data_IF_025426612069
#
_entry.id   IF_025426612069
#
_cell.length_a   1.000
_cell.length_b   1.000
_cell.length_c   1.000
_cell.angle_alpha   90.00
_cell.angle_beta   90.00
_cell.angle_gamma   90.00
#
_symmetry.space_group_name_H-M   'P 1'
#
loop_
_entity.id
_entity.type
_entity.pdbx_description
1 polymer ?
#
# COMPACT_ATOMS: atom_id res chain seq x y z
N UNK A 1 66.93 -66.36 17.46
CA UNK A 1 65.62 -65.99 17.01
C UNK A 1 64.73 -64.95 17.33
N UNK A 2 64.15 -63.93 16.87
CA UNK A 2 63.39 -62.96 16.58
C UNK A 2 63.53 -61.42 16.49
N UNK A 3 63.79 -61.51 15.18
CA UNK A 3 63.22 -60.10 14.99
C UNK A 3 62.18 -60.23 13.90
N UNK A 4 61.34 -59.90 14.02
CA UNK A 4 59.97 -59.45 12.76
C UNK A 4 58.90 -59.27 13.41
N UNK A 5 58.73 -57.83 13.84
CA UNK A 5 57.35 -57.47 14.68
C UNK A 5 57.47 -56.17 14.33
N UNK A 6 57.92 -55.24 13.86
CA UNK A 6 57.94 -53.71 14.75
C UNK A 6 57.71 -53.28 13.59
N UNK A 7 57.42 -53.76 12.04
CA UNK A 7 57.13 -53.01 10.76
C UNK A 7 56.31 -53.00 10.13
N UNK A 8 55.28 -53.29 10.87
CA UNK A 8 53.34 -53.87 10.68
C UNK A 8 52.74 -52.74 11.07
N UNK A 9 52.97 -52.22 12.45
CA UNK A 9 51.89 -51.23 13.33
C UNK A 9 52.10 -49.42 12.99
N UNK A 10 53.23 -49.35 12.13
CA UNK A 10 53.42 -47.92 12.05
C UNK A 10 52.88 -47.51 10.07
N UNK A 11 52.47 -48.99 9.29
CA UNK A 11 52.00 -48.43 8.34
C UNK A 11 50.22 -47.97 8.28
N UNK A 12 50.01 -48.65 9.05
CA UNK A 12 48.56 -48.94 9.26
C UNK A 12 47.91 -47.32 9.80
N UNK A 13 48.60 -46.94 11.29
CA UNK A 13 48.44 -45.27 11.40
C UNK A 13 48.72 -44.47 10.41
N UNK A 14 49.67 -44.40 9.59
CA UNK A 14 50.07 -43.28 8.41
C UNK A 14 48.96 -43.11 7.26
N UNK A 15 47.96 -44.42 6.99
CA UNK A 15 47.25 -44.44 6.32
C UNK A 15 45.58 -44.15 6.91
N UNK A 16 45.10 -43.80 8.26
CA UNK A 16 44.25 -43.64 8.86
C UNK A 16 44.43 -42.48 8.68
N UNK A 17 45.05 -41.40 9.35
CA UNK A 17 45.58 -40.33 9.56
C UNK A 17 45.32 -39.35 8.05
N UNK A 18 45.96 -40.13 6.99
CA UNK A 18 45.53 -39.15 5.55
C UNK A 18 44.50 -38.95 5.51
N UNK A 19 43.30 -40.21 5.76
CA UNK A 19 42.17 -40.66 4.77
C UNK A 19 41.15 -39.82 5.84
N UNK A 20 41.05 -39.40 7.35
CA UNK A 20 40.47 -38.08 8.18
C UNK A 20 41.23 -36.63 7.90
N UNK A 21 42.36 -36.47 7.21
CA UNK A 21 42.40 -34.94 6.93
C UNK A 21 42.66 -35.00 5.89
N UNK A 22 42.00 -35.88 4.87
CA UNK A 22 41.16 -35.70 3.51
C UNK A 22 40.14 -35.53 3.71
N UNK A 23 39.35 -35.82 4.44
CA UNK A 23 37.48 -35.76 4.56
C UNK A 23 37.22 -34.55 5.12
N UNK A 24 38.15 -33.85 5.90
CA UNK A 24 38.00 -33.11 7.02
C UNK A 24 38.47 -31.79 5.64
N UNK A 25 39.28 -32.03 4.62
CA UNK A 25 39.94 -30.79 4.15
C UNK A 25 38.34 -30.32 2.82
N UNK A 26 38.19 -31.89 2.51
CA UNK A 26 36.73 -31.79 1.23
C UNK A 26 35.47 -31.49 2.04
N UNK A 27 35.63 -31.44 3.39
CA UNK A 27 34.16 -30.88 4.17
C UNK A 27 34.82 -29.30 4.23
N UNK A 28 35.81 -28.65 4.65
CA UNK A 28 36.17 -27.08 4.47
C UNK A 28 35.48 -27.04 3.06
N UNK A 29 36.28 -27.54 1.74
CA UNK A 29 35.86 -26.85 0.77
C UNK A 29 34.60 -26.50 -0.05
N UNK A 30 33.86 -27.53 0.75
CA UNK A 30 32.57 -27.65 -0.06
C UNK A 30 31.44 -26.45 1.10
N UNK A 31 31.92 -26.10 2.19
CA UNK A 31 31.46 -25.02 2.91
C UNK A 31 31.80 -23.85 2.86
N UNK A 32 32.45 -23.33 2.16
CA UNK A 32 33.27 -22.09 1.34
C UNK A 32 32.15 -21.53 0.51
N UNK A 33 31.93 -22.17 -0.10
CA UNK A 33 31.11 -21.30 -1.31
C UNK A 33 29.81 -20.70 -1.09
N UNK A 34 28.91 -21.96 0.34
CA UNK A 34 27.89 -21.85 0.83
C UNK A 34 27.90 -20.58 1.27
N UNK A 35 29.09 -20.60 2.79
CA UNK A 35 29.04 -19.12 3.04
C UNK A 35 29.11 -18.06 2.52
N UNK A 36 30.05 -17.65 1.52
CA UNK A 36 29.99 -16.60 0.56
C UNK A 36 29.02 -16.00 -0.21
N UNK A 37 28.05 -17.35 -0.60
CA UNK A 37 26.85 -16.81 -1.72
C UNK A 37 25.84 -16.04 -0.46
N UNK A 38 25.68 -16.93 1.31
CA UNK A 38 24.88 -16.35 1.82
C UNK A 38 25.09 -14.34 2.33
N UNK A 39 26.53 -14.63 2.56
CA UNK A 39 26.79 -13.17 2.38
C UNK A 39 26.54 -12.13 1.58
N UNK A 40 27.16 -12.80 0.10
CA UNK A 40 26.71 -12.20 -1.21
C UNK A 40 25.52 -11.25 -1.35
N UNK A 41 24.15 -12.45 -0.86
CA UNK A 41 23.02 -12.20 -1.28
C UNK A 41 22.27 -11.06 -0.11
N UNK A 42 22.64 -10.70 1.16
CA UNK A 42 22.41 -9.87 1.93
C UNK A 42 22.74 -8.11 1.81
N UNK A 43 24.32 -8.39 1.32
CA UNK A 43 25.13 -7.73 0.86
C UNK A 43 24.72 -7.13 -0.85
N UNK A 44 23.97 -7.80 -1.24
CA UNK A 44 23.35 -7.51 -2.48
C UNK A 44 21.80 -6.56 -2.07
N UNK A 45 21.27 -7.00 -1.72
CA UNK A 45 19.63 -6.27 -1.05
C UNK A 45 20.30 -4.84 -0.45
N UNK A 46 21.44 -4.65 0.22
CA UNK A 46 21.54 -3.80 1.25
C UNK A 46 22.30 -2.62 -0.26
N UNK A 47 22.76 -3.00 -1.32
CA UNK A 47 23.77 -2.45 -2.28
C UNK A 47 22.84 -1.69 -3.40
N UNK A 48 21.06 -2.36 -3.44
CA UNK A 48 19.96 -2.18 -4.12
C UNK A 48 19.73 -1.19 -3.33
N UNK A 49 19.01 -1.19 -2.36
CA UNK A 49 18.57 -0.50 -1.29
C UNK A 49 19.37 0.95 -1.16
N UNK A 50 20.27 1.02 -1.06
CA UNK A 50 21.28 2.31 -0.86
C UNK A 50 20.96 2.94 -2.11
N UNK A 51 21.16 2.05 -3.38
CA UNK A 51 21.19 2.30 -5.06
C UNK A 51 19.88 3.53 -5.25
N UNK A 52 18.68 2.92 -4.53
CA UNK A 52 17.45 3.58 -4.92
C UNK A 52 17.23 4.44 -3.84
N UNK A 53 17.72 5.01 -2.57
CA UNK A 53 18.05 5.51 -1.45
C UNK A 53 18.73 6.85 -2.22
N UNK A 54 19.69 7.07 -2.62
CA UNK A 54 20.65 7.98 -3.80
C UNK A 54 19.95 8.44 -4.88
N UNK A 55 19.40 7.70 -5.58
CA UNK A 55 18.72 7.85 -6.54
C UNK A 55 17.54 8.81 -6.59
N UNK A 56 16.54 8.14 -5.56
CA UNK A 56 15.05 8.58 -5.45
C UNK A 56 14.94 9.61 -4.47
N UNK A 57 15.91 9.20 -3.62
CA UNK A 57 15.31 10.67 -2.10
C UNK A 57 15.51 11.88 -2.55
N UNK A 58 16.38 12.73 -3.32
CA UNK A 58 16.11 13.97 -3.32
C UNK A 58 14.95 14.41 -4.21
N UNK A 59 13.65 13.21 -4.72
CA UNK A 59 12.57 13.80 -4.97
C UNK A 59 11.77 14.01 -3.96
N UNK A 60 11.87 13.01 -2.69
CA UNK A 60 11.37 12.93 -1.64
C UNK A 60 11.49 14.02 -0.56
N UNK A 61 10.53 15.09 -0.10
CA UNK A 61 10.23 15.81 0.83
C UNK A 61 9.92 15.86 2.26
N UNK A 62 9.71 16.86 3.37
CA UNK A 62 9.70 17.17 4.08
C UNK A 62 8.66 17.85 4.61
N UNK A 63 7.73 17.43 5.07
CA UNK A 63 6.34 18.79 4.98
C UNK A 63 5.80 18.46 6.36
N UNK A 64 5.70 19.57 6.81
CA UNK A 64 5.17 20.52 8.02
C UNK A 64 3.95 21.37 7.38
N UNK A 65 2.92 20.88 8.46
CA UNK A 65 1.60 21.35 8.39
C UNK A 65 1.12 21.73 9.38
N UNK A 66 0.00 23.05 9.69
CA UNK A 66 -0.62 23.28 10.96
C UNK A 66 -2.09 23.23 10.15
N UNK A 67 -2.67 22.68 11.61
CA UNK A 67 -3.93 22.74 11.43
C UNK A 67 -4.61 23.62 12.67
N UNK A 68 -5.73 24.21 13.07
CA UNK A 68 -6.17 24.35 14.71
C UNK A 68 -5.79 24.21 15.41
N UNK A 69 -5.28 23.27 15.63
CA UNK A 69 -4.93 22.03 16.89
C UNK A 69 -3.82 21.59 17.13
N UNK A 70 -3.19 21.52 16.00
CA UNK A 70 -1.85 21.11 15.97
C UNK A 70 -0.47 20.99 14.84
N UNK A 71 0.50 21.22 15.14
CA UNK A 71 1.60 20.91 14.21
C UNK A 71 1.69 19.81 13.92
N UNK A 72 1.50 19.10 12.26
CA UNK A 72 1.81 17.91 11.98
C UNK A 72 2.86 18.27 10.78
N UNK A 73 3.77 16.56 11.20
CA UNK A 73 5.07 16.54 10.55
C UNK A 73 4.72 14.85 9.23
N UNK A 74 5.10 15.07 8.58
CA UNK A 74 4.67 14.19 7.39
C UNK A 74 6.19 13.90 5.80
N UNK A 75 6.10 13.10 5.61
CA UNK A 75 6.82 13.27 4.06
C UNK A 75 5.62 13.35 2.74
N UNK A 76 6.15 13.72 1.94
CA UNK A 76 5.82 14.24 0.43
C UNK A 76 7.06 13.68 -0.31
N UNK A 77 5.96 13.03 -2.08
CA UNK A 77 7.17 13.21 -2.84
C UNK A 77 6.73 14.00 -3.95
N UNK A 78 7.66 13.98 -4.75
CA UNK A 78 7.58 15.14 -6.00
C UNK A 78 6.68 13.87 -7.25
N UNK A 79 5.42 14.21 -7.77
CA UNK A 79 5.06 13.50 -8.85
C UNK A 79 5.11 13.83 -10.47
N UNK A 80 5.77 14.71 -10.01
CA UNK A 80 6.20 15.87 -11.70
C UNK A 80 7.17 16.94 -11.30
N UNK A 81 8.08 17.50 -12.69
CA UNK A 81 8.77 18.76 -12.57
C UNK A 81 8.56 19.69 -12.38
N UNK A 82 6.99 20.08 -11.86
CA UNK A 82 6.64 21.19 -12.20
C UNK A 82 6.53 21.40 -10.36
N UNK A 83 6.39 20.34 -9.11
CA UNK A 83 6.25 20.54 -8.03
C UNK A 83 5.28 20.45 -7.22
N UNK A 84 4.55 19.19 -8.19
CA UNK A 84 3.63 18.47 -7.60
C UNK A 84 4.07 17.46 -6.65
N UNK A 85 2.91 17.48 -5.11
CA UNK A 85 3.38 16.69 -4.12
C UNK A 85 2.11 15.48 -4.01
N UNK A 86 2.77 14.28 -3.71
CA UNK A 86 1.56 13.88 -2.93
C UNK A 86 1.99 13.46 -1.68
N UNK A 87 1.25 13.29 -0.62
CA UNK A 87 1.27 13.33 0.79
C UNK A 87 0.11 12.38 1.37
N UNK A 88 0.28 11.96 2.64
CA UNK A 88 -1.24 11.20 3.07
C UNK A 88 -1.70 12.55 3.47
N UNK A 89 -3.53 11.90 3.29
CA UNK A 89 -4.72 13.01 4.43
C UNK A 89 -4.38 13.27 5.44
N UNK A 90 -3.73 12.57 6.36
CA UNK A 90 -3.42 12.76 7.58
C UNK A 90 -2.58 13.49 7.73
N UNK A 91 -1.65 13.99 7.27
CA UNK A 91 -0.76 15.26 6.97
C UNK A 91 -1.11 16.26 6.22
N UNK A 92 -1.84 16.53 5.39
CA UNK A 92 -2.28 17.22 4.35
C UNK A 92 -3.82 17.52 4.44
N UNK A 93 -4.52 16.56 4.57
CA UNK A 93 -5.89 16.79 4.56
C UNK A 93 -6.79 18.15 4.79
N UNK A 94 -6.45 18.35 6.10
CA UNK A 94 -7.40 19.27 7.32
C UNK A 94 -6.88 20.75 7.78
N UNK A 95 -5.35 20.30 7.24
CA UNK A 95 -4.24 21.26 7.42
C UNK A 95 -4.42 23.08 6.49
N UNK A 96 -4.10 23.81 7.26
CA UNK A 96 -4.46 25.10 6.33
C UNK A 96 -3.14 25.90 5.62
N UNK A 97 -1.84 25.81 6.20
CA UNK A 97 -0.67 25.83 6.14
C UNK A 97 0.19 24.66 5.90
N UNK A 98 1.12 24.70 4.67
CA UNK A 98 1.93 24.08 4.46
C UNK A 98 3.71 24.32 4.38
N UNK A 99 4.41 24.04 4.79
CA UNK A 99 5.69 24.15 4.51
C UNK A 99 6.64 22.66 4.52
N UNK A 100 6.89 22.99 3.01
CA UNK A 100 8.23 22.08 2.47
C UNK A 100 9.24 22.38 2.40
N UNK A 101 10.21 21.44 3.17
CA UNK A 101 11.79 21.75 3.05
C UNK A 101 11.80 20.32 1.91
N UNK A 102 13.04 21.25 0.86
CA UNK A 102 13.16 20.75 -0.39
C UNK A 102 14.70 21.42 -0.82
N UNK A 103 15.62 20.47 -0.90
CA UNK A 103 17.02 21.50 -1.51
C UNK A 103 17.56 22.72 -0.62
N UNK A 104 17.28 21.88 0.43
CA UNK A 104 18.14 22.81 1.77
C UNK A 104 16.78 24.42 1.99
N UNK A 105 15.95 24.67 1.22
CA UNK A 105 14.99 25.66 1.40
C UNK A 105 13.90 25.64 1.82
N UNK A 106 13.07 25.91 2.20
CA UNK A 106 11.62 26.02 2.71
C UNK A 106 10.49 26.57 1.48
N UNK A 107 9.70 25.85 1.47
CA UNK A 107 8.37 26.75 0.81
C UNK A 107 7.26 26.37 1.04
N UNK A 108 6.53 27.77 1.18
CA UNK A 108 4.87 27.45 1.14
C UNK A 108 4.58 26.56 0.06
N UNK A 109 3.54 25.82 0.74
CA UNK A 109 2.58 24.72 -0.60
C UNK A 109 1.32 25.17 -0.17
N UNK A 110 0.47 25.37 -1.70
CA UNK A 110 -0.79 25.06 -1.64
C UNK A 110 -1.33 23.67 -1.26
N UNK A 111 -2.60 23.64 -0.75
CA UNK A 111 -3.42 22.33 -1.28
C UNK A 111 -4.00 22.35 -2.07
N UNK A 112 -3.69 21.52 -3.05
CA UNK A 112 -4.34 21.30 -4.58
C UNK A 112 -5.70 20.61 -4.50
N UNK A 113 -5.76 19.43 -3.59
CA UNK A 113 -6.95 18.36 -3.33
C UNK A 113 -6.54 17.28 -1.88
N UNK A 114 -7.42 17.34 -1.00
CA UNK A 114 -7.41 16.10 -0.44
C UNK A 114 -8.51 15.40 -0.37
N UNK A 115 -8.31 14.30 -0.77
CA UNK A 115 -9.42 13.11 -0.34
C UNK A 115 -9.35 11.92 0.70
N UNK A 116 -9.89 12.18 1.47
CA UNK A 116 -9.98 11.51 2.53
C UNK A 116 -10.81 10.00 2.38
N UNK A 117 -11.47 9.49 1.28
CA UNK A 117 -12.02 8.44 1.10
C UNK A 117 -10.45 7.58 0.72
N UNK A 118 -9.83 8.11 -0.29
CA UNK A 118 -8.31 6.82 -0.36
C UNK A 118 -7.14 7.73 0.50
N UNK A 119 -7.41 8.21 1.48
CA UNK A 119 -6.53 8.67 2.42
C UNK A 119 -4.92 9.73 2.12
N UNK A 120 -5.31 10.58 0.62
CA UNK A 120 -4.38 11.07 0.41
C UNK A 120 -4.94 12.60 0.01
N UNK A 121 -3.30 13.71 -0.03
CA UNK A 121 -3.69 14.76 -0.99
C UNK A 121 -2.81 15.06 -1.71
N UNK A 122 -2.71 16.00 -2.55
CA UNK A 122 -1.80 16.70 -3.20
C UNK A 122 -1.60 18.47 -2.52
N UNK A 123 -0.48 18.30 -2.72
CA UNK A 123 0.26 19.70 -3.08
C UNK A 123 0.85 20.25 -3.70
N UNK A 124 1.14 21.60 -3.82
CA UNK A 124 1.67 22.10 -5.26
C UNK A 124 2.87 23.16 -4.75
N UNK A 125 4.26 23.35 -4.96
CA UNK A 125 5.31 24.53 -4.72
C UNK A 125 5.69 25.01 -6.32
N UNK A 126 5.77 26.07 -5.89
CA UNK A 126 6.48 26.79 -7.15
C UNK A 126 7.93 26.79 -6.93
N UNK A 127 8.21 25.77 -8.06
CA UNK A 127 9.87 25.51 -8.01
C UNK A 127 9.53 23.71 -8.97
N UNK A 128 10.85 24.47 -10.09
CA UNK A 128 11.21 23.20 -10.70
C UNK A 128 11.77 21.86 -9.92
N UNK A 129 11.46 20.61 -9.79
CA UNK A 129 11.57 19.65 -9.00
C UNK A 129 12.44 18.55 -9.89
N UNK A 130 12.95 16.96 -8.92
CA UNK A 130 13.53 15.99 -9.69
C UNK A 130 12.15 15.59 -9.32
N UNK A 131 11.33 14.33 -9.94
CA UNK A 131 10.25 13.64 -9.99
C UNK A 131 10.36 12.45 -9.63
N UNK A 132 9.59 11.52 -9.19
CA UNK A 132 9.78 9.87 -8.97
C UNK A 132 8.80 9.36 -10.15
N UNK A 133 9.23 8.15 -11.00
CA UNK A 133 8.57 7.43 -11.92
C UNK A 133 7.39 6.95 -11.35
N UNK A 134 6.24 6.68 -11.65
CA UNK A 134 5.25 6.36 -11.46
C UNK A 134 5.33 4.85 -11.97
N UNK A 135 4.97 3.64 -11.05
CA UNK A 135 5.04 2.53 -11.50
C UNK A 135 3.48 1.67 -11.91
N UNK A 136 3.40 0.62 -11.66
CA UNK A 136 2.08 -0.17 -11.46
C UNK A 136 2.01 -1.08 -10.10
N UNK A 137 0.68 -0.91 -9.55
CA UNK A 137 0.62 -1.23 -8.32
C UNK A 137 -0.30 -2.84 -8.62
N UNK A 138 -0.79 -3.34 -9.84
CA UNK A 138 -1.53 -4.14 -10.45
C UNK A 138 -0.76 -5.57 -10.67
N UNK A 139 0.73 -4.94 -10.52
CA UNK A 139 2.34 -5.98 -11.01
C UNK A 139 2.19 -6.89 -9.71
N UNK A 140 1.99 -6.40 -8.40
CA UNK A 140 2.22 -6.38 -7.07
C UNK A 140 1.94 -7.81 -7.28
N UNK A 141 3.09 -8.88 -5.85
CA UNK A 141 2.10 -10.02 -5.75
C UNK A 141 3.04 -10.01 -4.09
N UNK A 142 2.19 -10.98 -3.44
CA UNK A 142 2.71 -11.19 -1.88
C UNK A 142 4.42 -11.50 -1.62
N UNK A 143 4.91 -10.75 -0.74
CA UNK A 143 6.66 -11.18 -1.05
C UNK A 143 7.35 -9.95 -1.85
N UNK A 144 6.75 -9.22 -2.80
CA UNK A 144 7.62 -8.29 -3.47
C UNK A 144 8.37 -7.34 -2.27
N UNK A 145 9.95 -7.10 -2.89
CA UNK A 145 10.46 -6.62 -1.83
C UNK A 145 10.09 -4.78 -2.22
N UNK A 146 9.82 -4.46 -1.21
CA UNK A 146 9.73 -2.50 -1.29
C UNK A 146 10.56 -1.58 -0.81
N UNK A 147 11.01 -0.60 -0.98
CA UNK A 147 11.78 0.64 0.13
C UNK A 147 10.71 1.61 -0.09
N UNK A 148 10.85 1.77 1.29
CA UNK A 148 10.26 3.49 1.81
C UNK A 148 11.17 4.69 1.89
N UNK A 149 10.66 5.53 1.36
CA UNK A 149 11.88 6.70 1.91
C UNK A 149 11.09 8.18 2.50
N UNK A 150 11.63 8.15 3.72
CA UNK A 150 10.44 9.12 5.02
C UNK A 150 11.40 9.55 5.47
N UNK A 151 10.82 10.82 6.52
CA UNK A 151 11.25 11.33 7.57
C UNK A 151 10.89 10.85 8.50
N UNK A 152 11.32 10.16 9.62
CA UNK A 152 10.94 9.34 10.50
C UNK A 152 11.26 10.12 11.78
N UNK A 153 10.25 10.11 12.70
CA UNK A 153 10.33 11.13 14.07
C UNK A 153 11.23 12.70 13.59
N UNK A 154 10.56 13.39 12.58
CA UNK A 154 11.48 14.28 12.75
C UNK A 154 12.76 14.34 12.14
N UNK A 155 13.34 13.62 12.04
CA UNK A 155 14.67 12.97 11.73
C UNK A 155 14.90 13.25 9.91
N UNK A 156 16.56 13.35 9.97
CA UNK A 156 16.86 13.29 8.52
C UNK A 156 16.09 11.76 7.51
N UNK A 157 15.89 12.58 6.55
CA UNK A 157 15.83 11.20 5.38
C UNK A 157 16.19 9.99 5.49
N UNK A 158 15.52 8.69 5.59
CA UNK A 158 16.23 7.34 5.74
C UNK A 158 14.90 6.73 4.71
N UNK A 159 15.82 5.60 4.74
CA UNK A 159 15.36 4.50 4.07
C UNK A 159 15.05 3.34 4.58
N UNK A 160 13.88 2.61 4.59
CA UNK A 160 13.16 1.51 5.40
C UNK A 160 12.83 0.57 4.04
N UNK A 161 13.64 -0.92 4.31
CA UNK A 161 13.34 -2.24 3.59
C UNK A 161 11.91 -3.06 4.36
N UNK A 162 11.11 -3.43 3.41
CA UNK A 162 9.96 -4.29 3.60
C UNK A 162 9.65 -5.56 2.44
N UNK A 163 8.31 -6.24 2.41
CA UNK A 163 7.69 -6.38 1.67
C UNK A 163 6.38 -6.53 1.43
N UNK A 164 5.44 -6.81 0.05
CA UNK A 164 4.16 -6.50 0.44
C UNK A 164 3.74 -7.82 0.96
N UNK A 165 3.50 -7.87 2.41
CA UNK A 165 2.47 -8.85 3.32
C UNK A 165 0.97 -8.86 3.10
N UNK A 166 0.27 -8.86 2.34
CA UNK A 166 -0.99 -8.43 2.00
C UNK A 166 -1.61 -7.83 1.37
N UNK A 167 -2.76 -8.03 0.61
CA UNK A 167 -3.96 -6.97 -0.38
C UNK A 167 -5.47 -7.30 0.69
N UNK A 168 -5.78 -5.94 1.48
CA UNK A 168 -6.33 -5.90 2.43
C UNK A 168 -7.34 -5.25 1.85
N UNK A 169 -9.26 -5.59 2.21
CA UNK A 169 -9.82 -4.42 1.98
C UNK A 169 -10.43 -4.07 3.16
N UNK A 170 -9.85 -4.39 4.51
CA UNK A 170 -10.48 -4.54 5.99
C UNK A 170 -9.56 -4.38 6.54
N UNK A 171 -9.73 -3.60 7.45
CA UNK A 171 -8.79 -3.65 9.06
C UNK A 171 -9.43 -3.54 10.03
N UNK A 172 -9.44 -4.10 11.05
CA UNK A 172 -10.55 -4.28 12.35
C UNK A 172 -11.90 -3.74 11.90
N UNK A 173 -12.63 -4.65 11.47
CA UNK A 173 -13.92 -4.53 10.76
C UNK A 173 -14.49 -3.32 9.72
N UNK A 174 -13.00 -2.27 9.64
CA UNK A 174 -13.66 -1.28 8.43
C UNK A 174 -13.21 -1.69 7.44
N UNK A 175 -13.82 -1.12 6.08
CA UNK A 175 -13.60 -1.46 5.02
C UNK A 175 -13.01 -0.26 4.72
N UNK A 176 -11.79 -0.74 3.69
CA UNK A 176 -11.02 0.36 2.64
C UNK A 176 -11.83 0.91 1.71
N UNK A 177 -12.00 2.01 1.32
CA UNK A 177 -12.40 1.87 0.18
C UNK A 177 -12.16 1.68 -1.21
N UNK A 178 -10.76 1.41 -0.97
CA UNK A 178 -9.92 0.04 -2.00
C UNK A 178 -8.94 -0.94 -1.63
N UNK A 179 -8.95 -1.97 -1.87
CA UNK A 179 -7.51 -2.66 -1.97
C UNK A 179 -6.45 -1.83 -1.45
N UNK A 180 -6.22 -2.22 -0.04
CA UNK A 180 -4.57 -1.89 0.39
C UNK A 180 -3.58 -2.80 0.30
N UNK A 181 -2.42 -2.63 -0.07
CA UNK A 181 -1.60 -2.71 0.65
C UNK A 181 -0.68 -2.69 2.16
N UNK A 182 -0.55 -4.26 2.34
CA UNK A 182 -0.40 -4.16 3.42
C UNK A 182 1.35 -4.45 3.70
N UNK A 183 2.30 -3.69 4.11
CA UNK A 183 3.86 -3.70 4.55
C UNK A 183 4.02 -4.26 5.27
N UNK A 184 4.71 -5.12 5.27
CA UNK A 184 5.68 -5.93 6.86
C UNK A 184 6.83 -4.95 6.86
N UNK A 185 6.82 -3.50 6.64
CA UNK A 185 8.09 -2.12 6.94
C UNK A 185 6.99 -1.21 8.33
N UNK A 186 8.52 -1.61 9.38
CA UNK A 186 8.62 -0.53 10.55
C UNK A 186 8.05 0.82 10.04
N UNK A 187 7.06 1.47 10.70
CA UNK A 187 6.78 3.07 10.72
C UNK A 187 6.60 3.85 11.53
N UNK A 188 7.21 5.02 11.69
CA UNK A 188 7.12 5.66 12.35
C UNK A 188 6.22 7.24 12.16
N UNK A 189 5.81 7.79 13.49
CA UNK A 189 5.14 9.43 13.02
C UNK A 189 6.57 10.48 12.27
N UNK A 190 6.11 10.84 11.12
CA UNK A 190 6.34 11.49 10.11
C UNK A 190 6.94 10.61 8.57
N UNK A 191 6.36 9.50 8.62
CA UNK A 191 6.68 9.10 7.28
C UNK A 191 4.78 8.73 6.89
N UNK A 192 3.87 9.21 7.31
CA UNK A 192 3.12 9.25 6.53
C UNK A 192 2.82 10.11 5.00
N UNK A 193 2.68 9.49 4.03
CA UNK A 193 2.89 10.00 2.71
C UNK A 193 3.94 9.88 2.26
N UNK A 194 4.61 8.87 2.73
CA UNK A 194 6.28 8.63 2.25
C UNK A 194 6.13 6.98 0.83
N UNK A 195 6.76 7.65 -0.36
CA UNK A 195 6.49 6.70 -1.75
C UNK A 195 6.84 5.00 -1.27
N UNK A 196 6.67 4.06 -1.37
CA UNK A 196 6.57 2.44 -1.55
C UNK A 196 7.30 2.64 -2.73
N UNK A 197 8.44 2.41 -2.93
CA UNK A 197 9.41 2.17 -4.12
C UNK A 197 9.39 0.84 -4.42
N UNK A 198 9.23 0.11 -5.79
CA UNK A 198 10.11 -1.10 -6.40
C UNK A 198 11.75 -1.02 -6.24
N UNK A 199 12.15 -2.41 -6.73
CA UNK A 199 13.73 -1.81 -7.41
C UNK A 199 14.03 -1.40 -8.29
N UNK A 200 13.23 -0.78 -9.37
CA UNK A 200 13.28 -0.01 -10.58
C UNK A 200 13.79 1.55 -9.78
N UNK A 201 13.09 1.57 -8.57
CA UNK A 201 12.89 3.40 -7.93
C UNK A 201 11.39 3.76 -8.54
N UNK A 202 10.34 2.92 -8.68
CA UNK A 202 8.89 3.03 -9.30
C UNK A 202 8.30 3.14 -8.16
N UNK A 203 7.42 4.37 -7.72
CA UNK A 203 6.72 4.24 -6.73
C UNK A 203 5.72 3.48 -7.08
N UNK A 204 5.00 2.43 -6.03
CA UNK A 204 4.10 1.65 -6.58
C UNK A 204 2.96 1.56 -5.56
N UNK A 205 3.41 2.51 -4.17
CA UNK A 205 1.92 3.21 -3.01
C UNK A 205 2.26 4.02 -2.37
N UNK A 206 1.35 4.37 -2.09
CA UNK A 206 1.63 5.49 -0.94
C UNK A 206 1.22 5.10 0.65
N UNK A 207 2.34 5.37 1.69
CA UNK A 207 2.29 4.98 2.64
C UNK A 207 0.77 6.18 3.71
N UNK A 208 0.12 5.47 4.37
CA UNK A 208 -1.32 6.15 4.66
C UNK A 208 -1.41 6.02 5.67
N UNK A 209 -1.09 4.97 6.39
CA UNK A 209 -1.15 4.73 7.57
C UNK A 209 -0.53 3.50 8.60
N UNK A 210 -0.21 3.27 10.28
CA UNK A 210 0.55 2.29 10.49
C UNK A 210 -0.54 1.66 11.17
N UNK A 211 0.42 0.40 11.89
CA UNK A 211 -0.37 -1.34 12.30
C UNK A 211 0.03 -1.61 13.11
N UNK A 212 -0.24 -1.54 14.21
CA UNK A 212 0.19 -2.35 16.00
C UNK A 212 1.70 -1.36 15.89
N UNK A 213 1.30 -0.20 16.36
CA UNK A 213 2.40 0.91 16.61
C UNK A 213 3.14 0.86 16.26
N UNK A 214 3.26 0.76 14.89
CA UNK A 214 4.43 0.68 13.73
C UNK A 214 5.40 0.09 13.37
N UNK A 215 4.72 -0.85 13.35
CA UNK A 215 4.95 -2.63 12.91
C UNK A 215 5.09 -3.22 11.65
N UNK A 216 3.87 -2.39 10.92
CA UNK A 216 3.74 -2.75 9.82
C UNK A 216 2.99 -1.34 9.64
N UNK A 217 2.45 -1.52 7.73
CA UNK A 217 1.81 -0.45 7.71
C UNK A 217 0.59 -0.56 6.28
N UNK A 218 -0.21 0.03 6.38
CA UNK A 218 -0.82 0.24 4.82
C UNK A 218 -0.84 1.51 3.86
N UNK A 219 -0.06 0.80 2.84
CA UNK A 219 -0.20 1.88 1.66
C UNK A 219 -0.65 1.53 0.55
N UNK A 220 -1.93 3.10 0.14
CA UNK A 220 -2.93 3.14 -0.67
C UNK A 220 -1.73 2.85 -2.33
N UNK A 221 -2.67 1.69 -3.29
CA UNK A 221 -1.60 1.36 -4.52
C UNK A 221 -1.96 2.87 -5.18
N UNK A 222 -0.47 3.11 -5.94
CA UNK A 222 -0.05 3.94 -6.66
C UNK A 222 -1.42 4.03 -7.80
N UNK A 223 -1.70 3.31 -8.49
CA UNK A 223 -3.16 3.20 -9.71
C UNK A 223 -4.14 3.87 -9.11
N UNK A 224 -4.42 3.26 -8.08
CA UNK A 224 -5.28 4.35 -7.12
C UNK A 224 -5.33 5.23 -6.75
N UNK A 225 -3.98 6.01 -6.46
CA UNK A 225 -3.54 7.19 -6.44
C UNK A 225 -3.64 8.15 -7.46
N UNK A 226 -3.43 7.53 -8.64
CA UNK A 226 -3.21 7.90 -10.31
C UNK A 226 -4.54 8.39 -10.31
N UNK A 227 -5.66 7.56 -10.21
CA UNK A 227 -7.19 7.82 -10.33
C UNK A 227 -7.81 9.15 -9.43
N UNK A 228 -6.97 9.23 -8.32
CA UNK A 228 -7.86 10.40 -7.95
C UNK A 228 -6.57 11.66 -8.75
N UNK A 229 -5.11 11.69 -8.91
CA UNK A 229 -4.91 12.30 -9.94
C UNK A 229 -5.58 13.35 -11.22
N UNK A 230 -5.95 11.86 -11.96
CA UNK A 230 -6.60 12.06 -13.07
C UNK A 230 -7.92 12.46 -12.93
N UNK A 231 -8.79 12.13 -11.87
CA UNK A 231 -9.62 13.57 -11.77
C UNK A 231 -9.59 14.13 -11.31
N UNK A 232 -8.88 14.96 -10.10
CA UNK A 232 -8.36 16.55 -9.40
C UNK A 232 -8.08 16.94 -11.09
N UNK A 233 -7.05 16.35 -12.23
CA UNK A 233 -6.50 17.22 -13.51
C UNK A 233 -7.88 17.10 -14.60
N UNK A 234 -8.73 16.38 -13.91
CA UNK A 234 -9.90 16.95 -15.30
C UNK A 234 -11.14 17.50 -14.71
N UNK A 235 -11.49 17.56 -13.37
CA UNK A 235 -12.92 17.83 -12.53
C UNK A 235 -12.15 19.07 -11.61
N UNK A 236 -11.42 18.79 -11.32
CA UNK A 236 -10.51 20.26 -10.42
C UNK A 236 -10.88 19.85 -8.70
N UNK A 237 -11.27 18.28 -8.63
CA UNK A 237 -11.17 17.33 -7.52
C UNK A 237 -11.03 15.91 -7.83
N UNK A 238 -11.22 15.30 -6.80
CA UNK A 238 -11.59 13.51 -6.68
C UNK A 238 -13.63 13.32 -6.95
N UNK A 239 -13.41 12.74 -8.04
CA UNK A 239 -14.97 12.24 -8.45
C UNK A 239 -15.41 10.73 -8.39
N UNK A 240 -15.54 10.72 -6.92
CA UNK A 240 -16.08 9.30 -7.07
C UNK A 240 -17.62 8.29 -7.37
N UNK A 241 -17.21 8.05 -8.38
CA UNK A 241 -18.64 7.68 -9.29
C UNK A 241 -19.73 6.86 -8.46
N UNK A 242 -20.50 6.76 -8.56
CA UNK A 242 -21.82 6.23 -8.10
C UNK A 242 -23.12 5.49 -8.76
N UNK A 243 -23.37 4.26 -8.79
CA UNK A 243 -24.35 3.51 -9.83
C UNK A 243 -25.86 3.09 -9.14
N UNK A 244 -25.69 3.01 -7.52
CA UNK A 244 -26.88 2.69 -6.68
C UNK A 244 -27.17 1.33 -7.02
N UNK A 245 -26.49 0.43 -6.80
CA UNK A 245 -26.13 -1.18 -6.38
C UNK A 245 -25.75 -1.44 -5.07
N UNK A 246 -26.64 -2.78 -4.45
CA UNK A 246 -26.14 -3.03 -3.01
C UNK A 246 -25.57 -4.56 -3.37
N UNK A 247 -24.68 -5.24 -2.80
CA UNK A 247 -23.90 -6.15 -3.30
C UNK A 247 -24.23 -7.39 -1.89
N UNK A 248 -24.35 -8.39 -1.73
CA UNK A 248 -23.64 -9.46 -0.91
C UNK A 248 -23.09 -10.47 -1.88
N UNK A 249 -22.30 -11.39 -0.72
CA UNK A 249 -22.13 -12.45 -0.80
C UNK A 249 -22.79 -13.89 -1.01
N UNK A 250 -22.94 -14.15 -2.04
CA UNK A 250 -23.84 -15.68 -2.47
C UNK A 250 -23.69 -16.57 -1.92
N UNK A 251 -24.16 -17.65 -1.22
CA UNK A 251 -23.66 -18.86 -0.99
C UNK A 251 -23.13 -19.89 -1.98
N UNK A 252 -23.49 -20.21 -3.10
CA UNK A 252 -23.53 -20.27 -4.26
C UNK A 252 -22.88 -19.45 -5.30
N UNK A 253 -21.71 -20.03 -6.07
CA UNK A 253 -20.83 -19.89 -6.79
C UNK A 253 -21.21 -19.88 -8.08
N UNK A 254 -21.83 -19.03 -9.10
CA UNK A 254 -22.05 -19.06 -10.32
C UNK A 254 -21.29 -17.62 -11.59
N UNK A 255 -20.64 -18.98 -12.54
CA UNK A 255 -19.83 -18.17 -12.86
C UNK A 255 -18.48 -17.88 -12.76
N UNK A 256 -18.11 -18.27 -11.62
CA UNK A 256 -16.89 -18.11 -11.12
C UNK A 256 -17.42 -16.54 -9.75
N UNK A 257 -18.24 -16.59 -9.71
CA UNK A 257 -18.64 -14.61 -8.92
C UNK A 257 -19.89 -15.66 -7.98
N UNK A 258 -19.36 -14.59 -6.53
CA UNK A 258 -19.94 -14.97 -5.52
C UNK A 258 -20.82 -13.53 -5.36
N UNK A 259 -20.49 -12.86 -5.93
CA UNK A 259 -21.54 -11.25 -6.32
C UNK A 259 -22.89 -11.30 -6.72
N UNK A 260 -23.63 -11.42 -5.35
CA UNK A 260 -25.26 -11.11 -6.03
C UNK A 260 -25.69 -9.73 -5.73
N UNK A 261 -26.40 -9.41 -6.51
CA UNK A 261 -26.73 -7.74 -6.29
C UNK A 261 -28.42 -8.15 -5.67
N UNK A 262 -28.55 -7.25 -4.35
CA UNK A 262 -29.41 -7.88 -3.42
C UNK A 262 -30.49 -6.02 -3.57
N UNK A 263 -30.30 -5.18 -4.00
CA UNK A 263 -30.91 -3.68 -4.30
C UNK A 263 -30.65 -3.32 -5.34
N UNK A 264 -31.81 -2.36 -6.21
CA UNK A 264 -31.45 -1.61 -6.70
C UNK A 264 -31.91 -0.15 -6.24
N UNK A 265 -31.31 0.63 -6.02
CA UNK A 265 -31.55 2.15 -5.43
C UNK A 265 -32.38 2.69 -6.18
N UNK A 266 -33.81 3.26 -5.88
CA UNK A 266 -34.81 4.21 -6.71
C UNK A 266 -34.06 5.36 -7.03
N UNK A 267 -34.40 5.96 -8.27
CA UNK A 267 -33.90 7.16 -8.59
C UNK A 267 -32.02 7.24 -8.77
N UNK A 268 -31.54 6.10 -9.25
CA UNK A 268 -29.81 5.71 -9.19
C UNK A 268 -29.85 5.28 -11.01
N UNK A 269 -28.71 6.09 -11.08
CA UNK A 269 -28.09 5.58 -12.52
C UNK A 269 -28.61 3.47 -13.00
N UNK A 270 -28.31 2.66 -11.80
CA UNK A 270 -28.48 1.55 -11.80
C UNK A 270 -30.52 1.25 -12.16
N UNK A 271 -31.37 2.03 -11.62
CA UNK A 271 -32.56 1.43 -11.20
C UNK A 271 -33.33 1.85 -12.97
N UNK A 272 -32.88 2.43 -14.18
CA UNK A 272 -33.11 2.48 -15.41
C UNK A 272 -32.43 1.33 -16.47
N UNK A 273 -31.49 0.88 -16.10
CA UNK A 273 -30.58 0.01 -16.72
C UNK A 273 -30.91 -1.56 -17.35
N UNK A 274 -32.07 -1.73 -16.46
CA UNK A 274 -31.99 -2.92 -17.01
C UNK A 274 -31.68 -4.20 -15.84
N UNK A 275 -30.67 -3.86 -14.43
CA UNK A 275 -30.17 -4.68 -13.88
C UNK A 275 -31.52 -5.07 -12.93
N UNK A 276 -31.01 -6.33 -12.20
CA UNK A 276 -31.87 -7.04 -11.35
C UNK A 276 -32.02 -7.27 -10.01
N UNK A 277 -32.35 -6.93 -9.10
CA UNK A 277 -31.99 -7.97 -7.89
C UNK A 277 -31.80 -9.59 -7.99
N UNK A 278 -30.18 -10.42 -7.87
CA UNK A 278 -30.88 -11.50 -7.92
C UNK A 278 -29.61 -12.12 -9.59
N UNK A 279 -28.86 -10.95 -9.91
CA UNK A 279 -28.54 -11.22 -10.83
C UNK A 279 -27.14 -11.04 -10.28
N UNK A 280 -26.25 -12.18 -10.79
CA UNK A 280 -24.55 -11.97 -10.50
C UNK A 280 -23.34 -11.38 -10.87
N UNK A 281 -22.83 -10.29 -10.35
CA UNK A 281 -21.75 -9.83 -10.96
C UNK A 281 -20.54 -10.33 -11.77
N UNK A 282 -20.45 -10.01 -12.98
CA UNK A 282 -19.00 -11.16 -13.20
C UNK A 282 -18.10 -9.55 -13.27
N UNK A 283 -18.58 -9.10 -13.54
CA UNK A 283 -17.35 -7.65 -14.06
C UNK A 283 -18.06 -6.31 -14.13
N UNK A 284 -17.37 -5.09 -13.47
CA UNK A 284 -17.71 -3.92 -13.06
C UNK A 284 -16.81 -2.92 -13.80
N UNK A 285 -17.26 -2.40 -14.97
CA UNK A 285 -16.05 -1.26 -15.67
C UNK A 285 -15.24 -2.46 -16.33
N UNK A 286 -13.88 -2.03 -16.02
CA UNK A 286 -12.71 -3.07 -16.25
C UNK A 286 -12.36 -4.08 -14.97
N UNK A 287 -12.97 -4.08 -13.68
CA UNK A 287 -12.34 -4.99 -13.16
C UNK A 287 -13.41 -6.37 -12.90
N UNK A 288 -13.36 -7.50 -12.92
CA UNK A 288 -13.38 -8.58 -12.51
C UNK A 288 -13.86 -9.01 -11.49
N UNK A 289 -15.04 -9.46 -11.09
CA UNK A 289 -15.82 -9.84 -9.85
C UNK A 289 -15.87 -10.99 -9.74
N UNK A 290 -15.43 -11.43 -8.41
CA UNK A 290 -15.42 -13.08 -8.02
C UNK A 290 -15.73 -13.24 -6.67
N UNK A 291 -16.13 -11.68 -6.16
CA UNK A 291 -17.17 -12.13 -4.34
C UNK A 291 -17.34 -10.41 -4.18
N UNK A 292 -18.23 -10.37 -3.44
CA UNK A 292 -18.84 -8.91 -3.28
C UNK A 292 -18.06 -7.81 -2.66
N UNK A 293 -17.06 -7.81 -1.91
CA UNK A 293 -15.45 -7.26 -1.77
C UNK A 293 -15.06 -6.55 -3.04
N UNK A 294 -15.13 -7.42 -4.15
CA UNK A 294 -14.37 -7.02 -5.50
C UNK A 294 -14.98 -5.54 -5.85
N UNK A 295 -16.45 -5.54 -6.06
CA UNK A 295 -17.82 -4.18 -6.29
C UNK A 295 -16.89 -3.06 -5.36
N UNK A 296 -16.52 -3.04 -4.06
CA UNK A 296 -16.20 -1.65 -3.70
C UNK A 296 -14.96 -1.52 -4.14
N UNK A 297 -13.55 -1.93 -4.41
CA UNK A 297 -12.50 -1.93 -5.60
C UNK A 297 -13.21 -1.18 -6.83
N UNK A 298 -13.78 -2.15 -7.48
CA UNK A 298 -14.65 -1.45 -8.89
C UNK A 298 -15.06 -0.20 -8.97
N UNK A 299 -15.97 -0.27 -7.66
CA UNK A 299 -16.78 1.46 -7.36
C UNK A 299 -15.58 2.73 -7.10
N UNK A 300 -14.27 2.31 -6.55
CA UNK A 300 -13.49 3.33 -6.31
C UNK A 300 -12.78 3.66 -7.78
N UNK A 301 -12.56 3.15 -8.71
CA UNK A 301 -12.14 3.21 -10.17
C UNK A 301 -13.38 4.17 -11.03
N UNK A 302 -14.14 4.20 -10.41
CA UNK A 302 -15.11 4.58 -11.29
C UNK A 302 -15.41 6.31 -10.98
N UNK A 303 -15.23 7.17 -12.13
CA UNK A 303 -15.41 8.43 -11.47
C UNK A 303 -16.82 8.63 -12.09
N UNK A 304 -17.44 10.06 -11.50
CA UNK A 304 -18.46 10.30 -12.09
C UNK A 304 -18.68 11.05 -13.50
N UNK A 305 -19.89 10.58 -14.15
CA UNK A 305 -19.98 10.57 -15.89
C UNK A 305 -19.18 9.65 -16.52
N UNK A 306 -18.75 8.76 -16.17
CA UNK A 306 -18.28 7.26 -16.80
C UNK A 306 -19.17 6.54 -17.48
N UNK A 307 -19.50 6.00 -18.37
CA UNK A 307 -19.91 4.86 -18.96
C UNK A 307 -19.54 3.58 -18.20
N UNK A 308 -20.45 3.30 -18.00
CA UNK A 308 -19.93 2.02 -16.82
C UNK A 308 -20.04 0.81 -17.41
N UNK A 309 -19.54 -0.14 -17.96
CA UNK A 309 -19.99 -1.27 -18.53
C UNK A 309 -20.45 -2.53 -17.49
N UNK A 310 -21.33 -3.00 -17.16
CA UNK A 310 -21.90 -4.02 -15.96
C UNK A 310 -22.44 -5.41 -16.51
N UNK A 311 -21.27 -6.80 -16.66
CA UNK A 311 -21.36 -7.92 -16.76
C UNK A 311 -21.51 -8.87 -15.96
N UNK A 312 -23.31 -9.34 -15.82
CA UNK A 312 -23.98 -10.21 -14.98
C UNK A 312 -24.18 -11.54 -15.60
N UNK A 313 -24.37 -12.66 -14.82
CA UNK A 313 -25.27 -13.56 -15.07
C UNK A 313 -26.34 -13.62 -14.40
N UNK A 314 -27.33 -13.90 -15.73
CA UNK A 314 -28.91 -14.21 -14.79
C UNK A 314 -29.67 -15.33 -15.61
N UNK A 315 -29.91 -16.67 -15.12
CA UNK A 315 -30.62 -17.68 -15.34
C UNK A 315 -29.85 -18.45 -16.40
N UNK A 316 -28.02 -18.13 -16.21
CA UNK A 316 -27.48 -19.15 -17.03
C UNK A 316 -27.28 -18.30 -18.33
N UNK A 317 -27.65 -17.00 -18.61
CA UNK A 317 -27.46 -15.97 -19.40
C UNK A 317 -26.56 -15.10 -18.86
N UNK A 318 -25.13 -14.87 -19.97
CA UNK A 318 -24.82 -13.63 -19.73
C UNK A 318 -25.01 -12.22 -20.11
N UNK A 319 -24.78 -11.47 -19.85
CA UNK A 319 -25.70 -10.18 -20.34
C UNK A 319 -24.63 -8.77 -19.76
N UNK A 320 -24.71 -8.20 -20.53
CA UNK A 320 -23.73 -7.04 -20.25
C UNK A 320 -24.85 -5.29 -20.15
N UNK A 321 -24.89 -4.88 -19.23
CA UNK A 321 -25.45 -3.39 -19.23
C UNK A 321 -24.86 -2.05 -19.17
N UNK A 322 -25.00 -1.27 -19.69
CA UNK A 322 -24.00 0.14 -19.59
C UNK A 322 -25.06 1.02 -18.73
N UNK A 323 -24.34 1.42 -17.65
CA UNK A 323 -24.81 2.77 -16.76
C UNK A 323 -23.95 4.04 -16.52
N UNK A 324 -24.69 5.38 -16.64
CA UNK A 324 -23.93 6.28 -16.35
C UNK A 324 -23.72 6.37 -14.93
N UNK A 325 -22.58 6.34 -14.68
CA UNK A 325 -22.49 6.79 -12.97
C UNK A 325 -22.44 8.46 -12.74
N UNK A 326 -23.16 8.26 -11.57
CA UNK A 326 -23.58 10.06 -10.81
C UNK A 326 -22.45 10.15 -10.03
N UNK A 327 -21.69 11.45 -9.58
CA UNK A 327 -21.76 11.57 -8.46
C UNK A 327 -22.46 11.46 -7.30
N UNK A 328 -22.37 10.90 -6.11
CA UNK A 328 -22.83 10.60 -4.93
C UNK A 328 -22.62 11.43 -4.00
N UNK A 329 -23.32 12.58 -3.66
CA UNK A 329 -23.45 13.03 -2.74
C UNK A 329 -22.62 12.08 -1.43
N UNK A 330 -21.85 12.63 -0.85
CA UNK A 330 -21.73 11.97 0.10
C UNK A 330 -22.86 11.99 1.22
N UNK A 331 -23.95 10.76 1.35
CA UNK A 331 -24.60 10.86 2.38
C UNK A 331 -23.51 10.63 3.47
N UNK A 332 -23.32 11.10 4.17
CA UNK A 332 -22.27 11.09 5.03
C UNK A 332 -22.63 10.11 5.46
N UNK A 333 -21.32 9.09 5.51
CA UNK A 333 -20.97 7.87 6.26
C UNK A 333 -21.21 8.16 7.39
N UNK A 334 -22.57 7.83 8.37
CA UNK A 334 -23.03 8.45 9.19
C UNK A 334 -22.28 7.28 10.22
N UNK A 335 -20.30 8.01 10.45
CA UNK A 335 -20.28 7.71 11.57
C UNK A 335 -21.37 7.17 12.66
N UNK A 336 -21.52 5.79 12.55
CA UNK A 336 -22.60 5.80 13.83
C UNK A 336 -22.24 6.70 15.02
N UNK A 337 -23.23 6.80 15.74
CA UNK A 337 -23.33 7.52 16.36
C UNK A 337 -21.97 7.68 17.72
N UNK A 338 -21.25 8.18 17.64
CA UNK A 338 -20.22 8.67 18.50
C UNK A 338 -20.94 8.04 20.06
N UNK A 339 -20.81 6.65 20.54
CA UNK A 339 -21.33 6.77 22.25
C UNK A 339 -20.47 7.57 22.91
N UNK A 340 -21.49 8.30 23.56
CA UNK A 340 -21.23 9.63 24.31
C UNK A 340 -20.40 8.80 25.34
N UNK A 341 -19.47 8.74 25.81
CA UNK A 341 -18.97 8.29 26.70
C UNK A 341 -19.02 8.79 28.34
N UNK A 342 -20.45 8.54 28.48
CA UNK A 342 -21.30 9.29 29.94
C UNK A 342 -20.45 8.51 31.16
N UNK A 343 -19.52 8.63 31.74
CA UNK A 343 -19.36 8.63 32.94
C UNK A 343 -17.90 9.24 33.15
N UNK A 344 -17.20 10.40 34.32
CA UNK A 344 -16.77 10.46 34.73
C UNK A 344 -16.16 9.34 35.94
N UNK A 345 -15.01 8.58 35.79
CA UNK A 345 -14.99 7.59 37.05
C UNK A 345 -14.49 9.07 37.69
N UNK A 346 -15.64 8.32 39.01
CA UNK A 346 -15.00 8.56 40.20
C UNK A 346 -14.09 8.07 40.78
N UNK A 347 -12.73 8.39 41.04
CA UNK A 347 -12.17 8.20 41.68
C UNK A 347 -12.71 7.93 43.56
N UNK A 348 -12.73 6.83 44.34
CA UNK A 348 -12.73 6.91 45.32
C UNK A 348 -11.84 6.90 46.41
N UNK A 349 -11.59 8.20 46.86
CA UNK A 349 -10.84 8.14 47.62
C UNK A 349 -11.03 7.57 48.82
N UNK A 350 -10.68 6.07 49.60
CA UNK A 350 -10.69 5.35 50.88
C UNK A 350 -9.81 6.45 51.68
N UNK A 351 -10.00 6.39 53.06
CA UNK A 351 -9.73 7.24 54.02
C UNK A 351 -8.67 5.69 54.84
N UNK A 352 -7.36 5.90 55.24
CA UNK A 352 -6.43 5.76 56.09
C UNK A 352 -5.71 4.02 55.88
#
# INVERSE_FOLDING_TARGET
MSRLSIFSTARRSLFELGRTAGFAALLALVSLPVLRAQEDTAGAISREVKAIFERCGNAVVKIHAVDEHSELSGTGFFADPTGTIYTSYSVGGEANDFTVQFGGKLYHATQLMADLRSGIALLKIDAATPFLPIGKSAELALATPVVAIGYPLDLPRSPSFGMIAGFDRKYLGRYFSTTHLRVNLPTQRGEAGAPLLNFKGEVVGILVSSVDSGSACYALPIDAAEKIRRDYVRFGDARHGWIGIDVREADETVAGSHAEMTQIRENTPAAGSGLQPGDILLQVGKIPVHQAEDVIDASFFISAGDSVPITIMRRDEKLTFTVQATSSEPEAMALGPARKSSAPLRLDTAPR
#
